data_IF_112561391243
#
_entry.id   IF_112561391243
#
_cell.length_a   1.000
_cell.length_b   1.000
_cell.length_c   1.000
_cell.angle_alpha   90.00
_cell.angle_beta   90.00
_cell.angle_gamma   90.00
#
_symmetry.space_group_name_H-M   'P 1'
#
loop_
_entity.id
_entity.type
_entity.pdbx_description
1 polymer ?
#
# COMPACT_ATOMS: atom_id res chain seq x y z
N UNK A 1 -19.53 -25.95 8.79
CA UNK A 1 -18.57 -27.29 8.45
C UNK A 1 -17.36 -27.22 9.28
N UNK A 2 -17.32 -28.67 9.62
CA UNK A 2 -15.93 -28.10 10.89
C UNK A 2 -15.03 -29.21 9.61
N UNK A 3 -13.85 -28.22 9.29
CA UNK A 3 -12.82 -28.74 9.03
C UNK A 3 -11.24 -28.94 9.72
N UNK A 4 -10.65 -29.87 9.86
CA UNK A 4 -9.83 -30.07 10.55
C UNK A 4 -8.37 -30.46 9.58
N UNK A 5 -7.56 -29.64 9.63
CA UNK A 5 -6.41 -29.90 9.04
C UNK A 5 -5.08 -30.38 9.92
N UNK A 6 -4.51 -31.46 9.68
CA UNK A 6 -3.15 -31.92 10.37
C UNK A 6 -2.08 -31.04 9.67
N UNK A 7 -1.43 -30.40 10.14
CA UNK A 7 -0.20 -29.51 9.64
C UNK A 7 0.79 -29.60 10.89
N UNK A 8 1.37 -30.87 10.57
CA UNK A 8 2.43 -31.34 11.24
C UNK A 8 1.61 -32.01 12.28
N UNK A 9 1.82 -33.43 12.57
CA UNK A 9 1.03 -34.19 13.02
C UNK A 9 1.56 -34.13 14.60
N UNK A 10 2.30 -33.29 15.41
CA UNK A 10 2.58 -33.54 17.11
C UNK A 10 1.51 -32.10 17.67
N UNK A 11 1.94 -30.75 17.23
CA UNK A 11 1.68 -29.71 17.95
C UNK A 11 0.48 -28.74 17.78
N UNK A 12 -0.01 -28.84 16.68
CA UNK A 12 -0.99 -27.39 16.52
C UNK A 12 -2.33 -27.82 15.78
N UNK A 13 -2.98 -28.48 16.36
CA UNK A 13 -4.85 -28.73 16.26
C UNK A 13 -5.30 -26.99 15.87
N UNK A 14 -5.25 -26.91 14.60
CA UNK A 14 -6.21 -25.70 14.29
C UNK A 14 -7.49 -25.93 14.04
N UNK A 15 -8.53 -25.86 14.67
CA UNK A 15 -10.11 -26.43 14.43
C UNK A 15 -10.48 -24.93 13.79
N UNK A 16 -10.74 -24.95 12.18
CA UNK A 16 -11.23 -23.93 11.69
C UNK A 16 -12.97 -24.01 11.85
N UNK A 17 -13.35 -23.60 12.54
CA UNK A 17 -14.98 -23.24 12.47
C UNK A 17 -15.63 -22.57 11.64
N UNK A 18 -16.09 -23.50 10.08
CA UNK A 18 -16.34 -22.35 9.02
C UNK A 18 -17.74 -22.28 9.25
N UNK A 19 -17.86 -21.14 9.50
CA UNK A 19 -19.76 -20.63 9.21
C UNK A 19 -20.00 -20.64 7.87
N UNK A 20 -21.47 -21.08 7.26
CA UNK A 20 -21.63 -20.79 6.40
C UNK A 20 -22.02 -19.52 5.84
N UNK A 21 -22.50 -18.75 6.95
CA UNK A 21 -23.33 -17.63 6.50
C UNK A 21 -21.92 -16.49 6.06
N UNK A 22 -21.13 -17.15 7.05
CA UNK A 22 -19.68 -15.95 6.87
C UNK A 22 -18.84 -16.34 5.52
N UNK A 23 -18.69 -17.82 5.16
CA UNK A 23 -17.46 -18.42 4.29
C UNK A 23 -18.32 -18.19 2.74
N UNK A 24 -19.33 -18.09 2.45
CA UNK A 24 -19.74 -18.03 1.17
C UNK A 24 -19.70 -16.77 0.66
N UNK A 25 -19.76 -15.48 1.51
CA UNK A 25 -19.61 -14.36 1.24
C UNK A 25 -18.45 -13.71 0.96
N UNK A 26 -16.97 -14.23 1.41
CA UNK A 26 -15.83 -14.31 1.78
C UNK A 26 -15.25 -14.82 0.21
N UNK A 27 -15.85 -16.09 0.17
CA UNK A 27 -15.54 -16.54 -1.01
C UNK A 27 -15.91 -15.86 -2.44
N UNK A 28 -16.84 -15.28 -2.25
CA UNK A 28 -17.40 -14.46 -3.28
C UNK A 28 -16.12 -12.91 -3.36
N UNK A 29 -15.88 -12.22 -2.28
CA UNK A 29 -14.75 -11.68 -2.55
C UNK A 29 -13.58 -11.88 -3.07
N UNK A 30 -13.10 -13.31 -2.31
CA UNK A 30 -12.02 -14.04 -2.99
C UNK A 30 -11.73 -14.21 -4.72
N UNK A 31 -12.78 -14.84 -5.19
CA UNK A 31 -13.20 -14.84 -6.54
C UNK A 31 -13.11 -13.91 -7.06
N UNK A 32 -13.48 -12.67 -6.72
CA UNK A 32 -13.40 -10.74 -6.96
C UNK A 32 -11.94 -10.41 -7.26
N UNK A 33 -11.21 -10.94 -6.56
CA UNK A 33 -10.03 -10.80 -6.41
C UNK A 33 -8.86 -11.52 -7.34
N UNK A 34 -9.26 -12.31 -7.44
CA UNK A 34 -8.81 -13.60 -8.38
C UNK A 34 -9.34 -13.22 -9.83
N UNK A 35 -10.15 -12.95 -10.05
CA UNK A 35 -11.00 -12.38 -11.26
C UNK A 35 -9.87 -11.49 -11.62
N UNK A 36 -10.34 -10.26 -10.73
CA UNK A 36 -9.47 -8.96 -11.11
C UNK A 36 -7.60 -9.17 -11.34
N UNK A 37 -7.34 -9.92 -10.76
CA UNK A 37 -6.01 -10.04 -10.98
C UNK A 37 -5.51 -10.63 -12.21
N UNK A 38 -6.73 -11.84 -12.22
CA UNK A 38 -6.55 -12.70 -13.56
C UNK A 38 -6.72 -11.82 -15.06
N UNK A 39 -7.64 -10.68 -14.69
CA UNK A 39 -7.85 -9.58 -15.71
C UNK A 39 -6.70 -9.34 -16.49
N UNK A 40 -6.52 -8.28 -15.35
CA UNK A 40 -4.81 -7.55 -15.39
C UNK A 40 -3.82 -8.31 -15.73
N UNK A 41 -3.66 -9.46 -15.44
CA UNK A 41 -2.59 -10.52 -15.61
C UNK A 41 -2.70 -10.78 -17.44
N UNK A 42 -4.00 -10.85 -17.98
CA UNK A 42 -4.19 -11.27 -19.31
C UNK A 42 -4.23 -9.65 -19.96
N UNK A 43 -4.59 -8.59 -19.57
CA UNK A 43 -4.22 -7.31 -20.36
C UNK A 43 -3.14 -7.04 -20.24
N UNK A 44 -1.97 -6.80 -19.67
CA UNK A 44 -0.82 -7.01 -19.34
C UNK A 44 -0.33 -7.93 -20.54
N UNK A 45 -0.67 -9.08 -20.63
CA UNK A 45 -0.14 -9.77 -21.57
C UNK A 45 -0.30 -9.32 -23.01
N UNK A 46 -1.57 -9.16 -22.98
CA UNK A 46 -1.82 -8.55 -24.73
C UNK A 46 -1.40 -7.25 -24.95
N UNK A 47 -1.10 -6.22 -23.64
CA UNK A 47 -0.05 -5.25 -23.93
C UNK A 47 1.32 -5.43 -24.92
N UNK A 48 2.18 -6.77 -23.60
CA UNK A 48 3.21 -7.07 -24.06
C UNK A 48 3.54 -7.66 -25.48
N UNK A 49 2.02 -8.56 -25.66
CA UNK A 49 2.29 -9.01 -27.16
C UNK A 49 1.77 -7.66 -28.35
N UNK A 50 0.86 -7.02 -27.97
CA UNK A 50 0.33 -5.74 -29.05
C UNK A 50 1.05 -4.25 -29.24
N UNK A 51 1.93 -3.83 -28.01
CA UNK A 51 3.06 -2.92 -27.99
C UNK A 51 4.52 -2.99 -27.94
N UNK A 52 4.99 -2.53 -29.22
CA UNK A 52 5.95 -3.01 -29.39
C UNK A 52 7.25 -1.27 -28.81
N UNK A 53 6.51 -0.52 -28.98
CA UNK A 53 7.48 0.58 -28.47
C UNK A 53 7.36 0.42 -26.34
N UNK A 54 8.65 0.12 -25.99
CA UNK A 54 8.86 -0.08 -24.79
C UNK A 54 8.30 0.89 -23.70
N UNK A 55 7.77 2.49 -24.06
CA UNK A 55 7.61 3.15 -23.17
C UNK A 55 6.24 3.70 -23.12
N UNK A 56 5.80 3.26 -24.16
CA UNK A 56 3.97 3.18 -24.24
C UNK A 56 3.61 2.15 -23.79
N UNK A 57 4.33 1.14 -23.88
CA UNK A 57 4.19 0.03 -22.76
C UNK A 57 3.79 0.24 -21.90
N UNK A 58 5.08 0.51 -21.12
CA UNK A 58 5.28 0.50 -19.62
C UNK A 58 4.06 1.61 -19.43
N UNK A 59 3.49 2.78 -20.00
CA UNK A 59 2.52 3.64 -19.69
C UNK A 59 1.17 2.74 -19.35
N UNK A 60 1.12 1.36 -20.08
CA UNK A 60 -0.43 0.63 -20.44
C UNK A 60 -0.07 -0.23 -19.53
N UNK A 61 0.98 -0.63 -18.86
CA UNK A 61 1.46 -1.75 -17.74
C UNK A 61 1.27 -0.84 -16.37
N UNK A 62 1.92 0.63 -16.42
CA UNK A 62 1.41 1.25 -14.94
C UNK A 62 -0.18 1.43 -14.68
N UNK A 63 -1.11 1.88 -16.32
CA UNK A 63 -2.74 2.10 -16.29
C UNK A 63 -3.28 0.53 -15.46
N UNK A 64 -2.67 -0.10 -16.27
CA UNK A 64 -3.33 -1.64 -15.78
C UNK A 64 -2.82 -2.38 -14.08
N UNK A 65 -1.56 -1.74 -13.74
CA UNK A 65 -0.89 -2.00 -12.32
C UNK A 65 -2.21 -1.41 -11.40
N UNK A 66 -2.51 -0.19 -11.55
CA UNK A 66 -2.79 0.54 -10.58
C UNK A 66 -4.08 0.23 -10.44
N UNK A 67 -5.17 -0.41 -11.75
CA UNK A 67 -6.68 -0.92 -12.01
C UNK A 67 -6.47 -2.02 -11.14
N UNK A 68 -5.79 -2.72 -11.22
CA UNK A 68 -5.63 -3.97 -10.35
C UNK A 68 -5.01 -3.61 -8.73
N UNK A 69 -4.81 -3.03 -8.75
CA UNK A 69 -4.07 -2.76 -7.41
C UNK A 69 -5.79 -2.15 -6.82
N UNK A 70 -6.14 -0.42 -7.04
CA UNK A 70 -7.36 -0.34 -6.73
C UNK A 70 -8.41 -1.30 -6.63
N UNK A 71 -8.92 -1.88 -7.75
CA UNK A 71 -9.47 -2.86 -8.16
C UNK A 71 -9.93 -4.05 -6.26
N UNK A 72 -8.61 -4.57 -6.58
CA UNK A 72 -8.07 -5.79 -5.29
C UNK A 72 -8.60 -5.08 -3.76
N UNK A 73 -8.09 -3.27 -4.00
CA UNK A 73 -8.04 -2.85 -2.83
C UNK A 73 -9.68 -2.58 -2.25
N UNK A 74 -10.84 -1.99 -3.26
CA UNK A 74 -11.56 -1.87 -2.87
C UNK A 74 -12.73 -3.20 -2.60
N UNK A 75 -12.04 -4.25 -2.98
CA UNK A 75 -12.80 -5.25 -2.15
C UNK A 75 -11.94 -5.67 -0.84
N UNK A 76 -10.52 -5.40 -0.50
CA UNK A 76 -10.27 -5.78 0.61
C UNK A 76 -11.12 -5.02 1.65
N UNK A 77 -11.31 -3.55 1.29
CA UNK A 77 -12.36 -2.84 2.49
C UNK A 77 -13.51 -3.70 2.85
N UNK A 78 -14.09 -4.63 1.74
CA UNK A 78 -15.37 -5.40 2.16
C UNK A 78 -14.88 -6.92 2.81
N UNK A 79 -13.93 -7.16 2.75
CA UNK A 79 -13.33 -8.18 3.29
C UNK A 79 -12.68 -7.54 4.93
N UNK A 80 -12.23 -6.30 5.49
CA UNK A 80 -11.70 -5.70 6.43
C UNK A 80 -12.96 -5.40 7.34
N UNK A 81 -14.22 -4.73 6.72
CA UNK A 81 -15.58 -4.01 7.07
C UNK A 81 -16.26 -5.83 7.52
N UNK A 82 -16.19 -6.30 6.59
CA UNK A 82 -16.96 -8.00 7.16
C UNK A 82 -16.35 -8.97 7.80
N UNK A 83 -14.99 -9.54 7.94
CA UNK A 83 -14.22 -10.25 8.03
C UNK A 83 -13.16 -9.94 9.47
N UNK A 84 -13.21 -8.55 8.91
CA UNK A 84 -11.78 -8.06 10.03
C UNK A 84 -10.90 -8.10 9.58
N UNK A 85 -9.66 -7.49 10.21
CA UNK A 85 -8.76 -7.01 9.75
C UNK A 85 -7.61 -8.01 9.66
N UNK A 86 -7.76 -9.61 10.32
CA UNK A 86 -6.54 -10.34 10.53
C UNK A 86 -6.78 -10.91 8.88
N UNK A 87 -8.50 -11.38 8.23
CA UNK A 87 -8.49 -11.90 7.37
C UNK A 87 -8.08 -10.60 6.33
N UNK A 88 -8.45 -9.53 6.02
CA UNK A 88 -7.91 -8.57 5.13
C UNK A 88 -6.48 -8.54 5.10
N UNK A 89 -5.39 -8.81 6.05
CA UNK A 89 -3.99 -8.77 6.56
C UNK A 89 -3.55 -10.20 5.69
N UNK A 90 -4.24 -11.39 5.93
CA UNK A 90 -4.38 -12.57 4.71
C UNK A 90 -3.97 -12.30 3.57
N UNK A 91 -5.26 -11.18 2.98
CA UNK A 91 -5.37 -11.18 1.34
C UNK A 91 -4.31 -9.98 1.24
N UNK A 92 -3.72 -8.90 1.90
CA UNK A 92 -3.16 -8.47 1.55
C UNK A 92 -1.78 -8.82 1.30
N UNK A 93 -1.06 -9.40 1.95
CA UNK A 93 0.13 -9.99 2.11
C UNK A 93 -0.09 -10.90 0.84
N UNK A 94 -1.26 -11.92 0.42
CA UNK A 94 -0.90 -12.95 -0.90
C UNK A 94 -1.21 -11.95 -1.96
N UNK A 95 -1.40 -10.69 -1.55
CA UNK A 95 -1.69 -9.85 -3.18
C UNK A 95 -0.38 -9.00 -3.48
N UNK A 96 0.09 -8.40 -2.03
CA UNK A 96 1.77 -8.29 -2.42
C UNK A 96 2.50 -9.31 -2.57
N UNK A 97 2.33 -10.45 -2.52
CA UNK A 97 3.74 -11.42 -2.91
C UNK A 97 2.80 -11.59 -4.36
N UNK A 98 2.30 -11.44 -5.23
CA UNK A 98 1.11 -11.95 -6.59
C UNK A 98 1.92 -10.49 -7.04
N UNK A 99 2.24 -9.39 -6.73
CA UNK A 99 2.40 -7.93 -6.94
C UNK A 99 3.53 -7.86 -7.66
N UNK A 100 4.54 -8.38 -6.76
CA UNK A 100 5.94 -8.23 -6.48
C UNK A 100 6.61 -9.35 -8.05
N UNK A 101 5.83 -10.25 -7.71
CA UNK A 101 6.48 -11.47 -9.12
C UNK A 101 5.68 -11.19 -10.10
N UNK A 102 4.52 -10.39 -10.49
CA UNK A 102 3.86 -9.96 -11.19
C UNK A 102 4.59 -8.44 -12.11
N UNK A 103 4.38 -7.51 -11.61
CA UNK A 103 4.42 -6.10 -12.54
C UNK A 103 5.60 -5.76 -13.13
N UNK A 104 7.13 -6.74 -12.81
CA UNK A 104 8.52 -6.54 -13.37
C UNK A 104 8.36 -4.30 -12.98
N UNK A 105 8.70 -3.53 -13.84
CA UNK A 105 9.14 -2.15 -13.56
C UNK A 105 8.19 -1.26 -13.31
N UNK A 106 6.55 -1.54 -13.39
CA UNK A 106 5.70 -0.95 -13.51
C UNK A 106 4.74 -0.99 -11.64
N UNK A 107 4.60 0.18 -11.27
CA UNK A 107 4.82 0.47 -9.92
C UNK A 107 3.18 0.95 -9.13
N UNK A 108 2.61 1.49 -10.08
CA UNK A 108 1.06 2.00 -9.86
C UNK A 108 1.49 2.99 -8.64
N UNK A 109 2.37 3.26 -8.48
CA UNK A 109 3.15 4.32 -7.44
C UNK A 109 3.78 5.58 -8.13
N UNK A 110 2.89 7.48 -7.85
CA UNK A 110 3.37 8.02 -8.29
C UNK A 110 4.56 8.68 -7.28
N UNK A 111 4.63 8.35 -6.34
CA UNK A 111 6.34 8.73 -5.51
C UNK A 111 7.32 8.35 -6.24
N UNK A 112 7.20 6.71 -6.54
CA UNK A 112 8.14 6.01 -7.22
C UNK A 112 9.09 6.73 -8.40
N UNK A 113 7.91 7.11 -9.00
CA UNK A 113 8.73 7.88 -10.07
C UNK A 113 9.63 9.47 -9.95
N UNK A 114 8.72 10.13 -8.97
CA UNK A 114 9.30 11.11 -8.42
C UNK A 114 11.05 11.18 -7.21
N UNK A 115 10.97 9.71 -6.99
CA UNK A 115 12.31 9.18 -6.33
C UNK A 115 13.45 9.12 -7.85
N UNK A 116 12.75 8.36 -8.66
CA UNK A 116 13.83 8.49 -9.59
C UNK A 116 14.11 9.39 -10.12
N UNK A 117 13.12 10.69 -10.47
CA UNK A 117 13.57 11.72 -10.71
C UNK A 117 15.15 12.23 -9.50
N UNK A 118 14.37 12.39 -8.28
CA UNK A 118 15.39 12.91 -7.61
C UNK A 118 17.02 11.83 -7.25
N UNK A 119 17.01 10.90 -7.79
CA UNK A 119 17.81 9.69 -7.83
C UNK A 119 18.63 10.37 -9.08
N UNK A 120 18.67 10.96 -9.86
CA UNK A 120 18.77 11.68 -11.47
C UNK A 120 18.70 10.30 -12.21
N UNK A 121 17.71 9.10 -12.48
CA UNK A 121 17.70 7.71 -12.85
C UNK A 121 16.57 8.36 -14.43
N UNK A 122 15.63 9.31 -13.64
CA UNK A 122 14.59 9.19 -14.15
C UNK A 122 14.20 10.91 -15.08
N UNK A 123 13.21 10.92 -15.92
CA UNK A 123 12.77 12.15 -16.55
C UNK A 123 11.59 13.00 -15.73
N UNK A 124 11.33 14.14 -15.45
CA UNK A 124 10.25 14.68 -14.95
C UNK A 124 8.97 14.36 -16.23
N UNK A 125 9.37 14.77 -17.23
CA UNK A 125 7.88 14.59 -17.81
C UNK A 125 7.39 13.02 -18.27
N UNK A 126 8.32 11.96 -18.23
CA UNK A 126 8.32 10.41 -17.99
C UNK A 126 7.46 10.14 -16.87
N UNK A 127 7.65 11.04 -15.60
CA UNK A 127 7.40 10.95 -14.35
C UNK A 127 5.78 11.27 -14.16
N UNK A 128 5.63 12.30 -14.90
CA UNK A 128 4.36 12.82 -15.17
C UNK A 128 3.35 11.80 -15.81
N UNK A 129 3.72 11.60 -16.95
CA UNK A 129 2.99 10.56 -17.85
C UNK A 129 2.94 8.99 -17.30
N UNK A 130 3.78 8.86 -16.42
CA UNK A 130 3.30 7.47 -16.03
C UNK A 130 2.55 7.73 -14.87
N UNK A 131 2.44 8.93 -13.70
CA UNK A 131 1.03 9.08 -12.66
C UNK A 131 -0.01 9.28 -13.43
N UNK A 132 0.02 9.99 -14.98
CA UNK A 132 -1.29 10.29 -15.26
C UNK A 132 -2.16 8.64 -16.23
N UNK A 133 -0.79 7.72 -16.50
CA UNK A 133 -1.31 6.55 -16.71
C UNK A 133 -2.43 5.71 -15.26
N UNK A 134 -1.27 5.56 -14.13
CA UNK A 134 -1.79 5.12 -12.97
C UNK A 134 -3.10 5.66 -12.94
N UNK A 135 -3.46 7.25 -13.01
CA UNK A 135 -4.58 7.34 -12.39
C UNK A 135 -5.68 7.42 -13.24
N UNK A 136 -5.82 7.27 -14.46
CA UNK A 136 -6.08 6.67 -15.26
C UNK A 136 -6.94 5.07 -15.22
N UNK A 137 -5.95 4.42 -14.72
CA UNK A 137 -6.29 3.01 -14.83
C UNK A 137 -7.03 3.18 -12.96
N UNK A 138 -6.71 3.67 -11.83
CA UNK A 138 -7.33 4.04 -10.71
C UNK A 138 -8.75 4.36 -10.96
N UNK A 139 -8.81 5.63 -11.83
CA UNK A 139 -10.11 5.63 -11.88
C UNK A 139 -11.28 5.16 -13.13
N UNK A 140 -10.82 4.32 -14.10
CA UNK A 140 -11.21 3.30 -14.50
C UNK A 140 -12.16 1.80 -14.21
N UNK A 141 -10.97 1.42 -13.33
CA UNK A 141 -11.62 0.23 -12.05
C UNK A 141 -12.69 0.57 -11.73
N UNK A 142 -13.11 2.22 -11.09
CA UNK A 142 -14.14 2.24 -9.94
C UNK A 142 -15.45 1.80 -10.55
N UNK A 143 -15.78 1.95 -12.28
CA UNK A 143 -16.91 1.71 -12.63
C UNK A 143 -16.93 0.14 -12.83
N UNK A 144 -15.57 -0.60 -12.51
CA UNK A 144 -15.82 -1.67 -12.95
C UNK A 144 -16.15 -2.74 -11.52
N UNK A 145 -15.71 -2.01 -10.51
CA UNK A 145 -16.32 -2.44 -8.72
C UNK A 145 -17.53 -1.51 -8.96
N UNK A 146 -18.07 -0.75 -9.34
CA UNK A 146 -19.61 -0.53 -9.37
C UNK A 146 -20.28 -1.37 -9.96
N UNK A 147 -20.36 -1.73 -11.06
CA UNK A 147 -21.01 -2.85 -11.21
C UNK A 147 -21.07 -3.81 -10.84
N UNK A 148 -19.88 -4.66 -10.46
CA UNK A 148 -19.68 -5.53 -9.95
C UNK A 148 -20.36 -5.72 -8.27
N UNK A 149 -20.43 -4.83 -7.78
CA UNK A 149 -20.91 -4.27 -6.68
C UNK A 149 -23.03 -3.97 -6.74
N UNK A 150 -23.01 -3.61 -8.15
CA UNK A 150 -24.36 -3.64 -8.37
C UNK A 150 -25.21 -4.96 -8.72
N UNK A 151 -24.48 -5.73 -8.94
CA UNK A 151 -25.05 -7.15 -9.20
C UNK A 151 -25.30 -7.84 -7.98
N UNK A 152 -24.92 -7.16 -6.45
CA UNK A 152 -25.24 -7.81 -5.22
C UNK A 152 -25.05 -9.34 -5.26
N UNK A 153 -24.21 -9.76 -5.48
CA UNK A 153 -23.77 -11.17 -5.76
C UNK A 153 -23.70 -11.89 -4.24
N UNK A 154 -23.27 -11.05 -3.10
CA UNK A 154 -23.40 -11.14 -1.58
C UNK A 154 -23.96 -9.94 -0.73
N UNK A 155 -24.47 -11.18 0.15
CA UNK A 155 -25.01 -9.81 1.32
C UNK A 155 -24.14 -8.78 1.90
N UNK A 156 -22.72 -8.77 1.62
CA UNK A 156 -22.00 -8.17 1.59
C UNK A 156 -21.57 -6.96 0.86
N UNK A 157 -22.13 -7.00 -0.11
CA UNK A 157 -22.17 -6.28 -1.46
C UNK A 157 -23.88 -5.36 -1.24
N UNK A 158 -24.69 -5.98 -0.62
CA UNK A 158 -26.08 -5.14 -0.85
C UNK A 158 -26.42 -3.79 -0.63
N UNK A 159 -26.65 -2.88 -1.54
CA UNK A 159 -26.49 -1.26 -1.31
C UNK A 159 -25.29 -0.71 -1.96
N UNK A 160 -23.91 -1.70 -1.45
CA UNK A 160 -22.14 -0.79 -1.75
C UNK A 160 -22.42 0.16 -3.20
N UNK A 161 -22.86 -0.28 -3.81
CA UNK A 161 -22.84 0.61 -5.67
C UNK A 161 -23.67 1.71 -5.13
N UNK A 162 -24.64 2.17 -4.61
CA UNK A 162 -25.33 2.84 -4.34
C UNK A 162 -25.28 3.76 -2.87
N UNK A 163 -24.09 3.14 -1.91
CA UNK A 163 -23.79 4.13 -0.51
C UNK A 163 -23.02 5.11 -0.76
N UNK A 164 -23.15 6.05 -0.01
CA UNK A 164 -22.57 7.64 -0.15
C UNK A 164 -21.06 7.17 0.35
N UNK A 165 -19.81 7.75 -0.39
CA UNK A 165 -18.75 7.05 -0.24
C UNK A 165 -18.68 8.50 1.18
N UNK A 166 -17.58 7.99 2.03
CA UNK A 166 -17.10 8.83 3.51
C UNK A 166 -15.43 8.59 3.01
N UNK A 167 -15.09 9.85 3.68
CA UNK A 167 -13.52 9.99 3.39
C UNK A 167 -12.82 9.37 4.70
N UNK A 168 -11.62 8.49 4.92
CA UNK A 168 -10.82 8.00 5.96
C UNK A 168 -10.14 8.77 6.90
N UNK A 169 -10.09 9.99 6.33
CA UNK A 169 -9.19 11.03 7.32
C UNK A 169 -10.11 11.21 8.20
N UNK A 170 -9.92 10.73 9.77
CA UNK A 170 -10.44 11.06 10.83
C UNK A 170 -9.72 11.87 11.46
N UNK A 171 -8.78 12.58 11.51
CA UNK A 171 -7.90 13.54 12.32
C UNK A 171 -7.61 14.78 11.14
N UNK A 172 -6.91 15.88 12.19
CA UNK A 172 -6.39 16.95 11.33
C UNK A 172 -5.55 17.22 10.34
N UNK A 173 -5.64 17.59 9.08
CA UNK A 173 -5.50 17.69 7.87
C UNK A 173 -3.55 17.30 7.93
N UNK A 174 -3.26 18.16 8.37
CA UNK A 174 -1.65 18.18 8.49
C UNK A 174 -1.38 17.20 9.42
N UNK A 175 -1.93 16.78 10.65
CA UNK A 175 -1.63 15.51 11.33
C UNK A 175 -1.62 14.44 10.61
N UNK A 176 -2.24 13.83 9.63
CA UNK A 176 -2.89 13.04 8.62
C UNK A 176 -1.57 13.03 7.60
N UNK A 177 -1.19 14.32 6.64
CA UNK A 177 -0.41 14.07 5.86
C UNK A 177 1.21 13.49 6.47
N UNK A 178 1.48 13.91 7.86
CA UNK A 178 2.50 14.05 8.80
C UNK A 178 2.39 12.19 8.92
N UNK A 179 1.46 11.56 9.27
CA UNK A 179 1.24 10.19 9.33
C UNK A 179 1.54 9.56 8.05
N UNK A 180 0.66 9.88 7.25
CA UNK A 180 0.93 9.24 5.44
C UNK A 180 2.53 9.30 5.38
N UNK A 181 2.87 10.54 5.26
CA UNK A 181 4.78 10.85 5.12
C UNK A 181 5.23 10.15 6.09
N UNK A 182 5.31 10.14 7.12
CA UNK A 182 6.44 9.08 7.97
C UNK A 182 5.86 7.74 7.95
N UNK A 183 5.12 7.09 7.32
CA UNK A 183 4.96 5.30 7.24
C UNK A 183 5.66 5.77 5.74
N UNK A 184 5.01 6.44 5.03
CA UNK A 184 5.72 6.21 3.34
C UNK A 184 6.73 5.92 3.66
N UNK A 185 8.00 7.08 4.30
CA UNK A 185 9.03 6.94 4.45
C UNK A 185 9.89 6.00 5.11
N UNK A 186 9.49 5.20 6.55
CA UNK A 186 9.69 3.82 6.67
C UNK A 186 9.57 2.70 5.99
N UNK A 187 8.27 2.77 4.97
CA UNK A 187 8.23 1.77 3.91
C UNK A 187 9.26 1.62 2.71
N UNK A 188 9.69 2.91 2.23
CA UNK A 188 10.29 3.15 1.40
C UNK A 188 11.87 3.08 1.90
N UNK A 189 12.27 2.94 3.25
CA UNK A 189 13.61 2.97 3.99
C UNK A 189 14.01 1.51 3.91
N UNK A 190 12.55 0.70 4.30
CA UNK A 190 12.75 -1.08 4.52
C UNK A 190 12.84 -1.36 3.31
N UNK A 191 12.47 -1.01 2.18
CA UNK A 191 12.37 -1.72 0.98
C UNK A 191 13.73 -0.96 0.25
N UNK A 192 14.19 0.08 0.45
CA UNK A 192 15.86 0.21 0.14
C UNK A 192 15.92 -1.04 0.66
N UNK A 193 16.61 -0.83 1.86
CA UNK A 193 17.63 -1.71 2.41
C UNK A 193 17.69 -3.20 2.42
N UNK A 194 15.87 -3.61 1.93
CA UNK A 194 15.99 -5.21 0.94
C UNK A 194 16.04 -5.28 -0.07
N UNK A 195 16.17 -4.38 -0.66
CA UNK A 195 16.83 -4.11 -1.90
C UNK A 195 18.64 -4.55 -1.95
N UNK A 196 19.07 -3.47 -1.66
CA UNK A 196 20.36 -3.64 -1.29
C UNK A 196 21.47 -4.99 -0.77
N UNK A 197 20.73 -5.32 0.23
CA UNK A 197 20.77 -6.53 1.36
C UNK A 197 20.72 -8.28 0.45
N UNK A 198 19.74 -8.10 -1.14
CA UNK A 198 19.53 -8.82 -1.96
C UNK A 198 18.59 -10.49 -0.96
N UNK A 199 18.58 -10.38 0.11
CA UNK A 199 18.22 -11.78 0.67
C UNK A 199 17.16 -12.59 -0.22
N UNK A 200 17.05 -13.85 -0.21
CA UNK A 200 16.47 -15.12 -1.07
C UNK A 200 15.44 -14.27 -0.48
N UNK A 201 14.24 -13.82 0.19
CA UNK A 201 12.94 -13.65 0.31
C UNK A 201 12.50 -12.21 0.74
N UNK A 202 13.95 -11.47 -0.31
CA UNK A 202 13.67 -9.71 -0.09
C UNK A 202 11.70 -9.23 -0.87
N UNK A 203 11.20 -10.19 -1.74
CA UNK A 203 9.83 -9.90 -1.96
C UNK A 203 8.97 -9.94 -0.84
N UNK A 204 8.81 -11.15 -0.10
CA UNK A 204 7.91 -11.74 1.09
C UNK A 204 8.38 -11.19 2.74
N UNK A 205 9.20 -10.32 2.96
CA UNK A 205 9.86 -9.31 3.69
C UNK A 205 9.18 -8.18 3.38
N UNK A 206 9.69 -7.53 2.33
CA UNK A 206 8.76 -6.46 2.00
C UNK A 206 7.12 -6.12 1.66
N UNK A 207 6.69 -7.15 1.23
CA UNK A 207 5.65 -7.41 1.57
C UNK A 207 5.19 -7.74 2.82
N UNK A 208 5.83 -8.33 3.82
CA UNK A 208 5.68 -8.59 5.34
C UNK A 208 5.33 -7.15 5.89
N UNK A 209 6.21 -6.28 5.69
CA UNK A 209 6.61 -5.16 6.33
C UNK A 209 5.91 -4.31 5.55
N UNK A 210 5.27 -4.03 4.60
CA UNK A 210 4.17 -3.24 3.95
C UNK A 210 2.93 -3.58 4.30
N UNK A 211 2.69 -4.89 4.61
CA UNK A 211 1.23 -5.15 5.53
C UNK A 211 1.26 -5.27 6.72
N UNK A 212 2.49 -5.25 7.44
CA UNK A 212 2.51 -5.32 8.98
C UNK A 212 2.20 -3.72 9.60
N UNK A 213 2.78 -2.79 8.47
CA UNK A 213 2.62 -1.48 8.60
C UNK A 213 1.04 -1.13 8.90
N UNK A 214 0.32 -1.37 7.82
CA UNK A 214 -0.88 -1.92 7.07
C UNK A 214 -1.90 -2.06 8.55
N UNK A 215 -1.82 -2.97 9.11
CA UNK A 215 -1.92 -4.64 9.91
C UNK A 215 -1.72 -3.57 11.47
N UNK A 216 -0.42 -3.66 11.76
CA UNK A 216 -0.15 -2.72 13.49
C UNK A 216 -0.97 -1.64 13.51
N UNK A 217 -1.23 -0.79 12.33
CA UNK A 217 -2.16 0.49 12.44
C UNK A 217 -3.72 0.01 13.13
N UNK A 218 -3.99 -1.38 12.92
CA UNK A 218 -5.37 -2.09 13.32
C UNK A 218 -5.43 -2.76 14.73
N UNK A 219 -4.42 -3.78 14.94
CA UNK A 219 -4.13 -4.51 15.82
C UNK A 219 -3.51 -3.17 17.30
N UNK A 220 -3.73 -2.32 17.15
CA UNK A 220 -3.43 -1.41 18.59
C UNK A 220 -4.93 -0.95 19.04
N UNK A 221 -5.89 -1.24 17.99
CA UNK A 221 -7.00 -0.62 18.40
C UNK A 221 -7.55 -0.74 20.20
N UNK A 222 -6.95 -1.42 20.81
CA UNK A 222 -7.54 -2.10 21.88
C UNK A 222 -6.61 -1.67 22.97
N UNK A 223 -4.79 -1.44 22.97
CA UNK A 223 -4.39 -1.01 23.76
C UNK A 223 -3.98 0.49 24.23
N UNK A 224 -4.03 1.41 25.05
CA UNK A 224 -3.60 2.68 25.47
C UNK A 224 -4.68 3.50 25.21
N UNK A 225 -4.98 4.23 26.37
CA UNK A 225 -5.58 5.70 26.45
C UNK A 225 -5.99 6.66 25.16
N UNK A 226 -6.85 6.96 25.18
CA UNK A 226 -8.29 8.23 24.73
C UNK A 226 -7.49 9.27 25.91
N UNK A 227 -6.37 10.08 25.50
CA UNK A 227 -6.77 11.14 26.13
C UNK A 227 -6.97 12.23 25.55
N UNK A 228 -8.31 12.76 25.38
CA UNK A 228 -8.79 13.35 25.26
C UNK A 228 -8.33 15.00 25.53
N UNK A 229 -7.13 15.60 24.70
CA UNK A 229 -6.78 16.93 24.96
C UNK A 229 -7.86 17.88 24.31
N UNK A 230 -8.49 18.44 25.61
CA UNK A 230 -9.42 19.26 25.22
C UNK A 230 -8.50 20.74 25.32
N UNK A 231 -8.06 21.48 24.99
CA UNK A 231 -7.25 22.31 24.80
C UNK A 231 -7.64 24.14 25.07
N UNK A 232 -8.01 24.66 25.64
CA UNK A 232 -8.48 25.98 26.14
C UNK A 232 -7.48 27.16 26.03
N UNK A 233 -6.62 26.54 25.09
CA UNK A 233 -5.60 27.92 25.27
C UNK A 233 -5.00 27.73 23.55
N UNK A 234 -4.61 29.48 23.24
CA UNK A 234 -4.82 30.09 22.02
C UNK A 234 -3.26 30.10 21.42
N UNK A 235 -2.10 28.59 21.89
CA UNK A 235 -0.81 28.95 21.40
C UNK A 235 -0.26 27.90 21.16
N UNK A 236 -0.56 26.20 21.49
CA UNK A 236 0.19 25.32 21.42
C UNK A 236 0.44 25.08 20.22
N UNK A 237 2.14 25.19 20.52
CA UNK A 237 3.10 24.71 19.34
C UNK A 237 2.90 23.84 18.78
N UNK A 238 2.60 23.51 17.56
CA UNK A 238 1.99 22.78 16.11
C UNK A 238 2.73 21.62 16.41
N UNK A 239 4.41 21.47 16.45
CA UNK A 239 5.62 21.14 16.33
C UNK A 239 5.43 20.11 17.98
N UNK A 240 4.91 20.48 18.91
CA UNK A 240 5.28 19.63 19.95
C UNK A 240 4.11 18.41 20.09
N UNK A 241 2.76 19.09 19.40
CA UNK A 241 1.75 17.91 19.06
C UNK A 241 1.98 17.22 18.39
N UNK A 242 2.78 17.37 17.52
CA UNK A 242 3.24 16.19 15.79
C UNK A 242 4.18 15.51 16.50
N UNK A 243 5.27 15.63 17.17
CA UNK A 243 6.43 14.63 17.71
C UNK A 243 6.08 14.15 18.72
N UNK A 244 4.97 14.01 19.86
CA UNK A 244 4.76 13.13 20.39
C UNK A 244 3.45 12.23 20.32
N UNK A 245 2.81 11.90 19.42
CA UNK A 245 1.90 11.98 19.10
C UNK A 245 1.77 11.09 17.87
N UNK A 246 2.35 10.97 17.32
CA UNK A 246 2.51 10.29 15.48
C UNK A 246 2.63 8.21 16.23
N UNK A 247 0.87 8.20 16.67
CA UNK A 247 1.46 6.91 16.59
C UNK A 247 0.92 6.10 15.11
N UNK A 248 2.25 5.70 14.49
CA UNK A 248 2.00 4.89 13.45
C UNK A 248 1.54 4.05 13.15
N UNK A 249 1.28 2.72 14.21
CA UNK A 249 0.35 2.06 14.59
C UNK A 249 -0.83 2.65 14.47
N UNK A 250 -1.37 3.48 14.26
CA UNK A 250 -2.71 4.23 14.06
C UNK A 250 -3.35 5.26 12.30
N UNK A 251 -2.10 4.48 11.75
CA UNK A 251 -2.39 5.31 10.56
C UNK A 251 -3.34 4.72 9.61
N UNK A 252 -4.21 3.84 9.86
CA UNK A 252 -5.09 3.25 9.36
C UNK A 252 -6.84 3.90 9.79
N UNK A 253 -6.44 4.01 11.22
CA UNK A 253 -7.65 4.97 11.91
C UNK A 253 -7.52 6.56 11.00
N UNK A 254 -6.85 6.96 11.37
CA UNK A 254 -6.34 7.99 11.16
C UNK A 254 -6.25 8.95 9.74
N UNK A 255 -5.95 7.72 8.32
CA UNK A 255 -6.26 8.41 7.25
C UNK A 255 -6.16 7.56 6.64
N UNK A 256 -6.95 5.66 6.63
CA UNK A 256 -6.71 4.61 6.35
C UNK A 256 -5.78 3.97 5.63
N UNK A 257 -3.97 4.23 6.23
CA UNK A 257 -2.74 4.63 6.15
C UNK A 257 -2.62 3.76 4.38
N UNK A 258 -3.02 4.71 3.35
CA UNK A 258 -2.78 4.27 2.29
C UNK A 258 -1.35 4.34 1.81
N UNK A 259 -0.52 5.18 1.90
CA UNK A 259 0.70 5.40 1.46
C UNK A 259 1.34 4.94 -0.23
N UNK A 260 -0.06 5.65 -0.96
CA UNK A 260 0.02 5.60 -2.52
C UNK A 260 -0.94 6.67 -2.94
N UNK A 261 -0.79 7.67 -3.27
CA UNK A 261 -1.99 8.49 -3.58
C UNK A 261 -2.74 8.40 -4.88
N UNK A 262 -2.30 7.21 -6.02
CA UNK A 262 -3.19 6.92 -7.44
C UNK A 262 -4.20 6.07 -6.07
N UNK A 263 -4.00 5.26 -5.23
CA UNK A 263 -4.86 4.05 -4.60
C UNK A 263 -5.47 5.14 -3.74
N UNK A 264 -5.38 5.48 -2.66
CA UNK A 264 -6.02 7.44 -1.98
C UNK A 264 -7.06 7.73 -3.11
N UNK A 265 -6.52 8.11 -3.92
CA UNK A 265 -7.39 8.84 -5.33
C UNK A 265 -8.52 7.91 -5.41
N UNK A 266 -8.22 7.55 -6.21
CA UNK A 266 -8.90 5.84 -6.82
C UNK A 266 -10.00 5.93 -5.92
N UNK A 267 -9.86 5.19 -4.20
CA UNK A 267 -10.90 5.01 -3.19
C UNK A 267 -11.85 5.67 -2.61
N UNK A 268 -10.94 7.48 -2.38
CA UNK A 268 -12.19 8.42 -1.46
C UNK A 268 -11.49 9.79 -1.95
N UNK A 269 -11.11 9.78 -3.20
CA UNK A 269 -11.49 11.05 -3.84
C UNK A 269 -12.89 12.19 -4.03
N UNK A 270 -13.37 12.72 -3.60
CA UNK A 270 -14.29 13.55 -3.47
C UNK A 270 -15.09 12.40 -2.62
N UNK A 271 -15.11 11.51 -1.52
CA UNK A 271 -15.94 11.89 -1.06
C UNK A 271 -16.22 12.53 0.23
N UNK A 272 -17.36 12.13 1.04
CA UNK A 272 -17.99 13.02 2.11
C UNK A 272 -16.91 13.02 3.20
N UNK A 273 -16.69 14.62 4.00
CA UNK A 273 -15.86 14.61 4.90
C UNK A 273 -14.49 15.20 5.26
N UNK A 274 -13.97 15.50 3.57
CA UNK A 274 -12.76 16.57 3.17
C UNK A 274 -12.87 16.92 1.86
N UNK A 275 -12.60 18.04 1.59
CA UNK A 275 -12.51 18.92 0.18
C UNK A 275 -11.13 18.05 -0.24
N UNK A 276 -10.80 18.21 -1.94
CA UNK A 276 -9.92 17.59 -2.42
C UNK A 276 -8.79 18.47 -2.22
N UNK A 277 -8.70 19.28 -1.83
CA UNK A 277 -7.33 20.41 -1.61
C UNK A 277 -7.01 19.31 -0.22
N UNK A 278 -7.53 19.17 0.99
CA UNK A 278 -7.01 18.44 1.92
C UNK A 278 -6.80 16.98 1.73
N UNK A 279 -7.08 15.97 0.76
CA UNK A 279 -7.34 15.48 -0.08
C UNK A 279 -5.80 15.08 -0.88
N UNK A 280 -5.47 16.18 -1.02
CA UNK A 280 -4.17 16.37 -1.88
C UNK A 280 -3.15 16.46 -0.85
N UNK A 281 -3.14 17.02 0.17
CA UNK A 281 -2.22 17.81 1.08
C UNK A 281 -1.99 16.42 1.91
N UNK A 282 -3.02 15.20 1.90
CA UNK A 282 -2.40 14.03 3.11
C UNK A 282 -2.11 13.40 2.00
N UNK A 283 -2.71 12.85 0.87
CA UNK A 283 -2.07 11.52 0.65
C UNK A 283 -1.48 11.69 -1.19
N UNK A 284 -1.44 12.82 -1.44
CA UNK A 284 -0.03 13.40 -2.72
C UNK A 284 1.21 14.29 -1.75
N UNK A 285 0.87 15.16 -1.01
CA UNK A 285 1.74 15.62 -0.55
C UNK A 285 2.35 14.52 0.67
N UNK A 286 2.11 14.77 1.78
CA UNK A 286 2.18 14.00 2.40
C UNK A 286 2.76 12.37 2.21
N UNK A 287 2.40 11.72 1.79
CA UNK A 287 3.31 10.41 0.95
C UNK A 287 4.14 10.84 0.26
N UNK A 288 4.34 12.26 -0.70
CA UNK A 288 5.31 11.79 -1.69
C UNK A 288 6.57 12.60 -0.61
N UNK A 289 6.56 13.43 0.10
CA UNK A 289 7.48 13.93 0.89
C UNK A 289 8.23 13.27 2.13
N UNK A 290 7.32 12.32 2.33
CA UNK A 290 7.88 11.01 3.02
C UNK A 290 8.51 10.23 2.14
N UNK A 291 8.44 9.52 0.72
CA UNK A 291 9.56 9.34 -0.10
C UNK A 291 10.64 9.48 -0.10
N UNK A 292 10.72 11.02 -0.70
CA UNK A 292 11.04 11.95 -1.05
C UNK A 292 12.66 11.75 -0.07
N UNK A 293 12.17 12.17 1.43
CA UNK A 293 12.78 12.13 2.24
C UNK A 293 13.33 10.93 2.71
N UNK A 294 12.81 9.38 2.72
CA UNK A 294 13.37 8.35 2.43
C UNK A 294 14.54 8.02 1.66
N UNK A 295 14.74 9.04 0.14
CA UNK A 295 15.69 9.04 -0.83
C UNK A 295 17.28 9.31 -0.13
N UNK A 296 16.90 10.90 0.43
CA UNK A 296 17.83 11.37 1.12
C UNK A 296 18.43 10.78 2.92
N UNK A 297 17.69 10.52 3.24
CA UNK A 297 17.98 9.62 4.47
C UNK A 297 18.79 8.24 4.31
N UNK A 298 18.18 7.50 3.21
CA UNK A 298 18.89 6.56 2.59
C UNK A 298 20.40 6.48 2.37
N UNK A 299 20.67 7.71 1.96
CA UNK A 299 22.08 8.14 1.63
C UNK A 299 23.09 8.67 3.04
N UNK A 300 22.60 8.96 4.07
CA UNK A 300 23.51 9.39 5.24
C UNK A 300 23.89 7.85 5.82
N UNK A 301 25.03 8.11 6.20
CA UNK A 301 26.39 6.91 6.83
C UNK A 301 25.77 6.50 7.27
N UNK A 302 25.39 6.86 8.75
CA UNK A 302 24.61 6.14 10.01
C UNK A 302 23.67 5.26 9.58
N UNK A 303 22.76 5.65 8.18
CA UNK A 303 21.63 4.81 7.97
C UNK A 303 22.18 3.41 7.10
N UNK A 304 23.45 3.80 6.33
CA UNK A 304 24.13 2.69 5.36
C UNK A 304 24.96 2.17 6.34
N UNK A 305 25.48 2.64 7.51
CA UNK A 305 25.91 1.48 8.48
C UNK A 305 25.17 0.52 9.10
N UNK A 306 24.57 1.61 9.57
CA UNK A 306 23.13 0.02 10.38
C UNK A 306 22.24 -0.86 9.64
N UNK A 307 22.61 -0.33 7.71
CA UNK A 307 21.80 -1.72 6.83
C UNK A 307 22.63 -2.12 7.02
N UNK A 308 23.91 -2.13 6.47
CA UNK A 308 24.93 -3.28 5.85
C UNK A 308 25.73 -3.70 7.23
N UNK A 309 25.60 -3.47 8.32
CA UNK A 309 25.78 -4.33 9.77
C UNK A 309 27.68 -3.29 9.57
N UNK A 310 28.02 -3.37 10.68
CA UNK A 310 29.28 -3.41 11.24
C UNK A 310 30.58 -4.52 10.35
N UNK A 311 30.25 -4.64 8.95
CA UNK A 311 31.36 -5.63 8.20
C UNK A 311 32.40 -4.82 8.23
N UNK A 312 33.31 -4.34 9.12
CA UNK A 312 34.67 -4.79 8.72
C UNK A 312 35.10 -5.75 8.34
N UNK A 313 34.96 -6.19 6.91
CA UNK A 313 35.56 -7.51 6.32
C UNK A 313 37.22 -7.13 6.24
N UNK A 314 37.69 -7.74 7.16
CA UNK A 314 39.42 -7.26 6.92
C UNK A 314 39.81 -7.18 6.20
N UNK A 315 40.24 -6.17 5.13
CA UNK A 315 41.85 -6.32 4.83
C UNK A 315 41.59 -6.73 3.42
N UNK A 316 40.88 -7.25 2.64
CA UNK A 316 40.94 -7.55 0.96
C UNK A 316 39.86 -6.59 -0.34
N UNK A 317 40.71 -5.74 -0.03
CA UNK A 317 39.70 -4.79 -1.57
C UNK A 317 39.62 -6.05 -2.80
N UNK A 318 38.66 -5.99 -2.87
CA UNK A 318 37.96 -6.29 -4.08
C UNK A 318 37.90 -5.80 -5.48
N UNK A 319 38.94 -4.56 -4.98
CA UNK A 319 39.01 -3.88 -6.16
C UNK A 319 40.38 -2.98 -6.36
N UNK A 320 41.18 -4.32 -5.58
CA UNK A 320 42.87 -3.68 -6.67
C UNK A 320 42.86 -4.83 -7.28
N UNK A 321 43.48 -4.21 -8.63
CA UNK A 321 44.38 -4.54 -9.51
C UNK A 321 43.21 -5.78 -11.01
N UNK A 322 42.05 -4.83 -11.36
CA UNK A 322 42.27 -4.92 -12.66
C UNK A 322 42.46 -3.41 -13.66
N UNK A 323 43.60 -2.38 -13.88
CA UNK A 323 43.79 -1.56 -14.56
C UNK A 323 44.68 -2.24 -15.64
N UNK A 324 44.81 -2.18 -16.89
CA UNK A 324 45.94 -2.92 -17.81
C UNK A 324 47.05 -1.72 -17.87
#
# INVERSE_FOLDING_TARGET
MKFTIDVLGIFLKVVIRVNKVTFAPLVVSALFILLTSLLAHCARRLVQKAVQEPFVRLLLEEAIAAAELCGCCFELIIVADNFGVGTYAIFLFLLTIWWSMNWGDATACPYTHIEDVIEGKGDVRKALLKTWAELTGGLLVFKYVQMYWALEISETHKDKAFEDCKADLQVPVLYGAVVEGVATCLCRLASKALGDLNPRFSTAIDAFIGTSLVVAGVLTRHTVFVYRYQDNSANADLSVSIFCKVHLGKAFEYSGGYFNPVLATSLKAGCEGHSLLEHAVVYWIGACAGSALSVYMYKLPIIKKFVRGTTEVNGDSIWADKED
#
